data_IF_814529760803
#
_entry.id   IF_814529760803
#
_cell.length_a   1.000
_cell.length_b   1.000
_cell.length_c   1.000
_cell.angle_alpha   90.00
_cell.angle_beta   90.00
_cell.angle_gamma   90.00
#
_symmetry.space_group_name_H-M   'P 1'
#
loop_
_entity.id
_entity.type
_entity.pdbx_description
1 polymer ?
#
# COMPACT_ATOMS: atom_id res chain seq x y z
N UNK A 1 20.49 -14.30 -6.09
CA UNK A 1 18.88 -15.12 -5.93
C UNK A 1 17.76 -13.99 -6.11
N UNK A 2 16.51 -14.33 -6.32
CA UNK A 2 15.78 -13.32 -6.87
C UNK A 2 15.02 -13.38 -5.47
N UNK A 3 14.12 -12.14 -5.26
CA UNK A 3 13.75 -11.82 -3.82
C UNK A 3 12.58 -13.18 -4.00
N UNK A 4 11.75 -13.48 -5.13
CA UNK A 4 11.07 -14.47 -4.71
C UNK A 4 11.41 -16.39 -3.92
N UNK A 5 12.93 -15.79 -4.44
CA UNK A 5 13.82 -17.28 -3.74
C UNK A 5 13.76 -16.90 -2.60
N UNK A 6 13.98 -15.82 -1.96
CA UNK A 6 14.23 -15.46 -0.88
C UNK A 6 12.89 -15.75 0.43
N UNK A 7 12.14 -15.47 -0.09
CA UNK A 7 10.56 -15.81 0.46
C UNK A 7 10.25 -17.10 0.06
N UNK A 8 10.65 -18.33 -0.96
CA UNK A 8 10.60 -19.70 -0.77
C UNK A 8 11.15 -20.18 0.71
N UNK A 9 12.79 -19.76 0.30
CA UNK A 9 13.82 -20.63 1.49
C UNK A 9 13.17 -19.57 2.96
N UNK A 10 12.55 -18.79 3.15
CA UNK A 10 11.65 -17.69 4.37
C UNK A 10 10.87 -18.89 4.90
N UNK A 11 10.18 -19.20 3.85
CA UNK A 11 8.96 -20.24 4.33
C UNK A 11 8.99 -21.70 4.71
N UNK A 12 9.99 -21.85 4.11
CA UNK A 12 10.63 -23.39 4.38
C UNK A 12 11.42 -23.61 6.08
N UNK A 13 12.25 -22.22 6.01
CA UNK A 13 12.77 -21.95 7.31
C UNK A 13 11.92 -21.74 8.38
N UNK A 14 10.79 -21.20 8.51
CA UNK A 14 10.05 -20.95 9.26
C UNK A 14 9.76 -21.77 9.80
N UNK A 15 9.84 -23.16 9.11
CA UNK A 15 9.10 -24.30 9.81
C UNK A 15 9.64 -25.15 10.76
N UNK A 16 11.07 -24.34 10.67
CA UNK A 16 11.84 -25.19 11.98
C UNK A 16 11.84 -24.40 13.48
N UNK A 17 11.75 -22.89 13.34
CA UNK A 17 11.19 -22.48 14.54
C UNK A 17 10.41 -23.21 15.64
N UNK A 18 10.86 -23.19 16.93
CA UNK A 18 10.06 -23.43 17.91
C UNK A 18 8.31 -22.22 17.68
N UNK A 19 7.35 -22.59 18.50
CA UNK A 19 5.77 -21.83 18.62
C UNK A 19 6.59 -20.31 19.06
N UNK A 20 7.06 -20.37 19.87
CA UNK A 20 7.36 -18.88 20.51
C UNK A 20 7.98 -18.30 19.42
N UNK A 21 9.03 -18.70 19.11
CA UNK A 21 9.79 -17.52 18.04
C UNK A 21 9.61 -17.47 16.90
N UNK A 22 8.31 -18.12 16.57
CA UNK A 22 7.98 -18.46 14.99
C UNK A 22 6.55 -17.51 15.55
N UNK A 23 6.28 -16.89 16.60
CA UNK A 23 4.96 -16.10 17.08
C UNK A 23 5.82 -14.53 17.07
N UNK A 24 6.95 -14.57 17.46
CA UNK A 24 7.61 -13.59 17.33
C UNK A 24 8.36 -12.88 15.82
N UNK A 25 8.66 -13.98 15.13
CA UNK A 25 9.07 -13.95 14.10
C UNK A 25 8.33 -13.05 12.91
N UNK A 26 7.34 -13.65 12.73
CA UNK A 26 5.93 -13.42 12.30
C UNK A 26 5.25 -11.69 12.31
N UNK A 27 5.64 -11.43 13.90
CA UNK A 27 5.66 -9.84 13.97
C UNK A 27 6.34 -9.09 13.38
N UNK A 28 7.42 -9.47 13.79
CA UNK A 28 9.11 -9.08 12.73
C UNK A 28 9.01 -9.51 11.47
N UNK A 29 8.40 -10.08 10.67
CA UNK A 29 8.53 -10.91 9.54
C UNK A 29 7.35 -9.51 8.88
N UNK A 30 5.78 -9.46 9.26
CA UNK A 30 4.94 -8.12 8.64
C UNK A 30 5.64 -7.24 9.01
N UNK A 31 6.52 -6.48 10.08
CA UNK A 31 7.19 -5.34 10.25
C UNK A 31 8.06 -4.55 9.22
N UNK A 32 8.85 -5.69 9.37
CA UNK A 32 9.90 -4.97 7.81
C UNK A 32 9.19 -5.59 6.74
N UNK A 33 8.75 -6.66 6.11
CA UNK A 33 7.40 -6.28 4.84
C UNK A 33 6.88 -5.31 4.47
N UNK A 34 6.38 -4.82 5.58
CA UNK A 34 5.69 -2.88 5.42
C UNK A 34 6.52 -1.81 5.64
N UNK A 35 8.06 -2.09 5.81
CA UNK A 35 8.70 -0.81 6.10
C UNK A 35 9.36 -0.32 4.21
N UNK A 36 9.56 0.67 4.42
CA UNK A 36 9.74 1.66 3.10
C UNK A 36 11.38 0.51 2.64
N UNK A 37 11.13 -0.05 2.70
CA UNK A 37 12.49 -0.67 1.58
C UNK A 37 12.62 -1.51 0.81
N UNK A 38 13.72 -1.73 -0.33
CA UNK A 38 13.50 -2.91 -1.33
C UNK A 38 13.14 -4.40 -0.57
N UNK A 39 12.53 -4.75 -1.42
CA UNK A 39 11.66 -6.36 -1.21
C UNK A 39 13.09 -7.16 -1.26
N UNK A 40 14.07 -7.21 -1.74
CA UNK A 40 15.08 -7.86 -1.91
C UNK A 40 15.92 -7.94 -0.88
N UNK A 41 16.26 -6.75 0.28
CA UNK A 41 16.99 -6.42 1.38
C UNK A 41 16.02 -6.53 2.77
N UNK A 42 15.13 -6.91 2.61
CA UNK A 42 13.81 -7.10 3.29
C UNK A 42 13.77 -8.41 3.59
N UNK A 43 13.79 -9.42 2.49
CA UNK A 43 13.75 -10.61 2.60
C UNK A 43 15.14 -11.35 2.79
N UNK A 44 16.30 -10.43 2.35
CA UNK A 44 17.68 -10.92 2.90
C UNK A 44 17.87 -10.42 4.54
N UNK A 45 17.16 -9.46 4.94
CA UNK A 45 17.33 -9.26 6.54
C UNK A 45 16.79 -10.84 7.16
N UNK A 46 15.29 -10.68 6.87
CA UNK A 46 14.15 -11.34 7.11
C UNK A 46 15.07 -13.24 7.19
N UNK A 47 15.70 -13.87 6.28
CA UNK A 47 16.62 -14.51 5.98
C UNK A 47 17.88 -14.89 7.68
N UNK A 48 18.34 -13.82 7.51
CA UNK A 48 19.33 -13.72 8.44
C UNK A 48 18.77 -13.56 9.85
N UNK A 49 17.99 -12.95 10.03
CA UNK A 49 17.01 -13.10 11.76
C UNK A 49 16.07 -13.97 11.71
N UNK A 50 16.03 -15.47 10.62
CA UNK A 50 15.53 -16.18 10.81
C UNK A 50 16.66 -17.62 10.88
N UNK A 51 17.96 -17.31 10.75
CA UNK A 51 19.37 -17.83 10.80
C UNK A 51 19.63 -17.85 12.10
N UNK A 52 19.96 -16.56 12.81
CA UNK A 52 19.55 -16.04 14.06
C UNK A 52 18.91 -17.24 15.06
N UNK A 53 17.75 -17.08 14.99
CA UNK A 53 16.78 -17.39 15.86
C UNK A 53 16.72 -19.16 15.77
N UNK A 54 17.18 -19.77 14.26
CA UNK A 54 17.26 -20.90 14.40
C UNK A 54 18.70 -21.46 14.89
N UNK A 55 19.56 -20.67 14.98
CA UNK A 55 20.64 -21.42 15.79
C UNK A 55 20.28 -20.97 17.25
N UNK A 56 20.21 -20.04 17.73
CA UNK A 56 19.77 -19.90 19.20
C UNK A 56 19.19 -20.34 19.91
N UNK A 57 18.19 -20.90 19.65
CA UNK A 57 17.03 -22.11 19.43
C UNK A 57 17.57 -23.66 20.15
N UNK A 58 19.02 -23.24 19.88
CA UNK A 58 19.70 -25.01 20.12
C UNK A 58 20.48 -24.27 21.24
N UNK A 59 20.58 -23.51 21.74
CA UNK A 59 20.89 -23.48 22.57
C UNK A 59 19.65 -22.77 23.94
N UNK A 60 18.21 -23.04 23.74
CA UNK A 60 17.23 -22.84 24.50
C UNK A 60 16.96 -21.55 24.68
N UNK A 61 16.98 -20.51 23.87
CA UNK A 61 16.83 -18.94 23.62
C UNK A 61 16.11 -18.90 22.94
N UNK A 62 14.97 -17.90 23.28
CA UNK A 62 13.92 -17.21 22.79
C UNK A 62 14.28 -15.93 21.65
N UNK A 63 13.38 -15.65 20.88
CA UNK A 63 13.46 -13.88 20.45
C UNK A 63 14.14 -12.82 21.27
N UNK A 64 13.10 -12.59 22.57
CA UNK A 64 13.46 -11.88 23.40
C UNK A 64 14.66 -11.67 23.98
N UNK A 65 15.34 -13.16 24.18
CA UNK A 65 16.66 -13.63 25.14
C UNK A 65 17.68 -12.55 23.56
N UNK A 66 17.24 -13.36 23.06
CA UNK A 66 18.50 -12.71 21.57
C UNK A 66 18.36 -11.22 21.21
N UNK A 67 17.30 -10.69 20.88
CA UNK A 67 17.08 -9.46 20.40
C UNK A 67 17.06 -8.64 21.40
N UNK A 68 16.74 -8.62 22.53
CA UNK A 68 15.68 -7.67 23.28
C UNK A 68 14.25 -8.09 23.72
N UNK A 69 13.83 -7.10 24.83
CA UNK A 69 12.33 -7.08 24.86
C UNK A 69 11.50 -5.86 23.91
N UNK A 70 12.14 -5.24 23.53
CA UNK A 70 11.68 -4.46 22.49
C UNK A 70 12.14 -4.91 20.89
N UNK A 71 11.28 -5.51 20.42
CA UNK A 71 11.55 -6.20 18.98
C UNK A 71 10.77 -5.28 17.72
N UNK A 72 10.31 -4.10 18.40
CA UNK A 72 9.96 -3.24 17.33
C UNK A 72 11.08 -2.32 17.29
N UNK A 73 11.89 -1.99 18.19
CA UNK A 73 13.29 -1.05 18.05
C UNK A 73 14.29 -1.87 17.73
N UNK A 74 14.07 -3.23 17.85
CA UNK A 74 15.59 -3.50 16.95
C UNK A 74 15.10 -3.58 15.37
N UNK A 75 14.15 -4.09 15.22
CA UNK A 75 13.54 -4.17 13.81
C UNK A 75 13.45 -2.42 12.80
N UNK A 76 13.64 -1.54 13.74
CA UNK A 76 13.36 -0.04 13.21
C UNK A 76 15.05 0.55 13.47
N UNK A 77 15.92 -0.24 13.98
CA UNK A 77 17.43 -0.17 13.84
C UNK A 77 18.30 -1.22 12.81
N UNK A 78 17.52 -1.66 12.60
CA UNK A 78 18.55 -2.85 11.28
C UNK A 78 17.50 -2.29 9.38
N UNK A 79 16.13 -1.98 9.59
CA UNK A 79 15.45 -1.06 8.87
C UNK A 79 16.51 0.23 8.39
N UNK A 80 16.71 0.88 9.52
CA UNK A 80 17.79 2.04 9.43
C UNK A 80 18.65 2.19 8.65
N UNK A 81 19.49 0.90 8.26
CA UNK A 81 20.89 -0.15 8.02
C UNK A 81 20.45 -0.21 6.73
N UNK A 82 19.72 -0.37 6.34
CA UNK A 82 18.78 -1.10 4.89
C UNK A 82 19.29 0.42 3.90
N UNK A 83 19.59 -0.21 2.10
CA UNK A 83 19.62 0.96 1.13
C UNK A 83 17.81 1.40 1.34
N UNK A 84 18.18 3.34 1.05
CA UNK A 84 16.71 3.59 1.08
C UNK A 84 16.40 3.21 -0.63
N UNK A 85 14.62 2.68 -0.70
CA UNK A 85 14.14 2.43 -2.16
C UNK A 85 14.89 3.88 -2.86
N UNK A 86 14.79 3.79 -4.26
CA UNK A 86 14.84 4.98 -5.41
C UNK A 86 13.28 5.45 -5.17
N UNK A 87 13.57 6.59 -5.87
CA UNK A 87 12.19 7.73 -5.77
C UNK A 87 11.32 6.83 -6.83
N UNK A 88 11.43 5.89 -7.88
CA UNK A 88 10.52 5.06 -8.74
C UNK A 88 10.01 4.56 -7.49
N UNK A 89 10.69 3.36 -6.74
CA UNK A 89 10.17 2.56 -5.77
C UNK A 89 8.97 3.31 -5.40
N UNK A 90 9.65 4.40 -4.54
CA UNK A 90 8.30 5.22 -3.68
C UNK A 90 6.88 5.37 -4.15
N UNK A 91 7.41 5.61 -5.53
CA UNK A 91 6.21 6.23 -6.51
C UNK A 91 5.37 5.12 -6.99
N UNK A 92 6.13 4.00 -7.15
CA UNK A 92 5.74 2.98 -8.31
C UNK A 92 4.13 2.40 -7.23
N UNK A 93 4.13 1.81 -6.08
CA UNK A 93 2.68 1.41 -5.62
C UNK A 93 2.25 2.55 -5.82
N UNK A 94 1.32 3.96 -5.42
CA UNK A 94 0.79 4.74 -5.16
C UNK A 94 0.86 5.23 -6.77
N UNK A 95 1.10 5.28 -7.61
CA UNK A 95 0.93 5.58 -9.36
C UNK A 95 0.40 4.54 -9.62
N UNK A 96 0.22 2.84 -9.33
CA UNK A 96 -0.19 2.09 -9.95
C UNK A 96 -1.87 1.81 -8.98
N UNK A 97 -1.47 2.38 -7.64
CA UNK A 97 -3.37 2.03 -7.07
C UNK A 97 -4.06 3.56 -8.00
N UNK A 98 -3.23 4.55 -8.15
CA UNK A 98 -3.95 5.77 -8.80
C UNK A 98 -4.19 5.27 -10.03
N UNK A 99 -3.63 4.78 -11.01
CA UNK A 99 -3.80 4.67 -12.68
C UNK A 99 -4.96 3.45 -12.63
N UNK A 100 -5.08 2.64 -11.81
CA UNK A 100 -6.10 0.96 -11.49
C UNK A 100 -7.42 1.94 -11.19
N UNK A 101 -7.53 2.72 -10.02
CA UNK A 101 -8.70 3.38 -9.72
C UNK A 101 -9.19 4.12 -11.14
N UNK A 102 -8.03 5.35 -11.70
CA UNK A 102 -8.54 6.01 -12.58
C UNK A 102 -9.19 5.30 -13.84
N UNK A 103 -8.88 3.74 -14.25
CA UNK A 103 -8.81 3.12 -15.17
C UNK A 103 -10.67 2.64 -14.62
N UNK A 104 -11.06 2.24 -13.46
CA UNK A 104 -11.91 1.49 -13.08
C UNK A 104 -12.68 2.88 -13.23
N UNK A 105 -12.75 3.90 -12.78
CA UNK A 105 -13.40 5.28 -12.69
C UNK A 105 -13.94 5.43 -14.23
N UNK A 106 -13.00 5.65 -15.16
CA UNK A 106 -13.24 5.96 -16.43
C UNK A 106 -14.17 4.58 -17.44
N UNK A 107 -13.21 3.77 -17.88
CA UNK A 107 -14.71 2.44 -17.81
C UNK A 107 -15.62 2.32 -17.41
N UNK A 108 -16.01 2.26 -15.52
CA UNK A 108 -17.80 2.15 -15.53
C UNK A 108 -18.49 3.96 -15.49
N UNK A 109 -17.98 4.83 -15.59
CA UNK A 109 -18.47 6.17 -16.46
C UNK A 109 -18.72 5.93 -17.98
N UNK A 110 -17.79 5.58 -18.82
CA UNK A 110 -18.01 5.06 -19.96
C UNK A 110 -19.14 3.97 -20.59
N UNK A 111 -19.18 3.35 -20.23
CA UNK A 111 -20.11 1.94 -20.37
C UNK A 111 -21.66 2.84 -19.45
N UNK A 112 -21.68 3.04 -18.32
CA UNK A 112 -22.74 4.22 -18.73
C UNK A 112 -23.25 5.00 -19.33
N UNK A 113 -22.22 5.83 -19.92
CA UNK A 113 -22.38 6.73 -20.91
C UNK A 113 -23.30 6.24 -22.53
N UNK A 114 -22.50 5.05 -22.28
CA UNK A 114 -22.98 4.35 -23.75
C UNK A 114 -24.04 3.73 -23.96
N UNK A 115 -24.46 2.79 -22.87
CA UNK A 115 -25.70 2.19 -22.36
C UNK A 115 -27.18 2.77 -21.73
N UNK A 116 -26.69 3.22 -20.85
CA UNK A 116 -28.09 3.97 -20.14
C UNK A 116 -28.68 4.89 -20.93
N UNK A 117 -28.45 5.87 -22.21
CA UNK A 117 -29.13 6.72 -23.14
C UNK A 117 -29.88 5.63 -24.51
N UNK A 118 -29.43 3.83 -24.45
CA UNK A 118 -30.44 3.19 -24.37
C UNK A 118 -31.38 3.07 -24.27
N UNK A 119 -31.97 3.20 -22.55
CA UNK A 119 -32.76 2.94 -21.69
C UNK A 119 -33.47 4.30 -21.41
N UNK A 120 -32.87 5.41 -21.79
CA UNK A 120 -33.51 6.78 -21.12
C UNK A 120 -32.70 8.09 -21.74
N UNK A 121 -33.78 9.15 -22.29
CA UNK A 121 -33.70 9.81 -22.93
C UNK A 121 -32.53 11.42 -22.42
N UNK A 122 -32.23 11.18 -20.48
CA UNK A 122 -31.88 11.96 -19.69
C UNK A 122 -31.01 12.62 -20.62
N UNK A 123 -30.22 13.43 -20.58
CA UNK A 123 -28.82 14.17 -21.45
C UNK A 123 -28.08 13.98 -20.63
N UNK A 124 -27.84 13.52 -19.29
CA UNK A 124 -26.71 13.47 -18.03
C UNK A 124 -26.47 12.25 -18.09
N UNK A 125 -26.65 11.29 -19.08
CA UNK A 125 -26.62 9.92 -19.57
C UNK A 125 -25.40 9.53 -21.24
N UNK A 126 -25.35 10.93 -21.44
CA UNK A 126 -25.12 10.63 -22.96
C UNK A 126 -23.52 11.23 -22.97
N UNK A 127 -23.12 11.44 -21.57
CA UNK A 127 -21.60 12.32 -21.12
C UNK A 127 -20.93 11.28 -20.02
N UNK A 128 -20.04 11.58 -20.14
CA UNK A 128 -18.80 10.68 -19.03
C UNK A 128 -18.71 12.19 -18.38
N UNK A 129 -19.36 12.51 -17.23
CA UNK A 129 -18.55 13.35 -16.03
C UNK A 129 -17.57 13.42 -15.33
N UNK A 130 -16.89 14.18 -15.68
CA UNK A 130 -15.63 14.50 -14.62
C UNK A 130 -15.63 15.50 -13.58
N UNK A 131 -16.06 15.47 -12.55
CA UNK A 131 -15.44 16.41 -11.41
C UNK A 131 -14.25 16.23 -10.84
N UNK A 132 -13.12 17.23 -11.19
CA UNK A 132 -11.78 17.22 -11.05
C UNK A 132 -11.40 17.26 -9.28
N UNK A 133 -12.08 17.99 -8.34
CA UNK A 133 -11.74 18.18 -6.96
C UNK A 133 -12.01 16.75 -6.14
N UNK A 134 -13.60 16.18 -6.91
CA UNK A 134 -13.67 15.32 -6.45
C UNK A 134 -13.18 13.94 -6.82
N UNK A 135 -12.78 14.16 -7.93
CA UNK A 135 -12.14 12.52 -8.15
C UNK A 135 -10.70 12.28 -7.58
N UNK A 136 -9.81 14.16 -7.58
CA UNK A 136 -9.14 14.37 -6.22
C UNK A 136 -9.04 13.79 -4.95
N UNK A 137 -9.95 14.26 -4.61
CA UNK A 137 -10.72 13.80 -3.05
C UNK A 137 -10.71 12.21 -3.06
N UNK A 138 -11.45 11.43 -3.68
CA UNK A 138 -11.40 10.59 -3.66
C UNK A 138 -10.40 9.65 -4.08
N UNK A 139 -9.29 9.86 -4.74
CA UNK A 139 -8.01 9.23 -4.80
C UNK A 139 -6.89 9.41 -3.81
N UNK A 140 -7.45 10.44 -3.04
CA UNK A 140 -6.24 10.70 -2.06
C UNK A 140 -6.90 10.19 -0.45
N UNK A 141 -8.51 10.36 -0.28
CA UNK A 141 -9.12 9.27 0.64
C UNK A 141 -8.42 7.74 0.77
N UNK A 142 -8.20 7.11 -0.93
CA UNK A 142 -7.94 5.63 -0.59
C UNK A 142 -6.90 5.23 -0.21
N UNK A 143 -5.60 6.67 -0.55
CA UNK A 143 -4.17 6.57 -0.15
C UNK A 143 -4.17 6.99 1.17
N UNK A 144 -5.13 7.50 1.86
CA UNK A 144 -5.30 8.27 3.15
C UNK A 144 -5.81 6.82 4.09
N UNK A 145 -6.29 6.03 3.53
CA UNK A 145 -7.45 4.29 4.04
C UNK A 145 -6.19 2.97 4.12
N UNK A 146 -5.47 3.58 2.82
CA UNK A 146 -4.58 2.35 2.72
C UNK A 146 -3.57 2.67 4.20
N UNK A 147 -2.65 3.79 3.72
CA UNK A 147 -2.01 4.54 5.02
C UNK A 147 -2.65 3.97 6.50
N UNK A 148 -4.20 4.30 6.75
CA UNK A 148 -4.41 4.33 8.13
C UNK A 148 -4.74 2.21 8.51
N UNK A 149 -4.60 1.54 7.98
CA UNK A 149 -4.82 0.35 7.35
C UNK A 149 -3.31 -0.46 7.81
N UNK A 150 -2.36 0.06 7.15
CA UNK A 150 -0.88 -0.23 7.76
C UNK A 150 -0.70 0.24 8.63
N UNK A 151 -0.93 1.71 8.90
CA UNK A 151 -0.58 1.92 10.28
C UNK A 151 -0.87 1.14 11.62
N UNK A 152 -2.26 0.88 11.72
CA UNK A 152 -3.15 0.07 12.33
C UNK A 152 -2.69 -1.01 12.39
N UNK A 153 -2.19 -1.78 11.30
CA UNK A 153 -1.52 -3.46 11.84
C UNK A 153 -0.26 -3.06 12.15
N UNK A 154 0.85 -2.16 11.99
CA UNK A 154 1.77 -2.28 12.62
C UNK A 154 1.98 -2.00 14.07
N UNK A 155 0.87 -0.78 14.47
CA UNK A 155 0.42 -1.11 16.03
C UNK A 155 -0.21 -2.06 16.79
N UNK A 156 -0.57 -3.18 16.18
CA UNK A 156 -1.03 -4.19 16.59
C UNK A 156 -0.07 -5.40 16.47
N UNK A 157 1.26 -5.26 15.68
CA UNK A 157 1.69 -5.78 15.69
C UNK A 157 3.14 -6.40 17.22
N UNK A 158 3.23 -5.52 17.29
CA UNK A 158 4.34 -5.51 19.05
C UNK A 158 2.98 -4.73 20.02
N UNK A 159 2.24 -5.77 20.67
CA UNK A 159 1.72 -5.61 21.51
C UNK A 159 1.65 -3.99 22.50
N UNK A 160 2.00 -3.02 22.07
CA UNK A 160 2.19 -1.80 22.81
C UNK A 160 0.97 -1.61 23.99
N UNK A 161 1.25 -1.23 24.71
CA UNK A 161 0.20 -0.94 26.37
C UNK A 161 -0.55 -0.03 25.71
N UNK A 162 -0.46 0.98 24.46
CA UNK A 162 -1.22 1.59 24.18
C UNK A 162 -2.81 1.65 23.67
N UNK A 163 -3.66 2.85 24.66
CA UNK A 163 -5.08 2.54 24.02
C UNK A 163 -4.74 2.64 23.20
N UNK A 164 -5.94 2.26 22.02
CA UNK A 164 -6.05 2.00 20.37
C UNK A 164 -6.47 3.60 20.35
N UNK A 165 -7.52 3.93 20.73
CA UNK A 165 -7.77 5.64 20.61
C UNK A 165 -6.69 6.46 20.50
N UNK A 166 -5.20 6.46 21.34
CA UNK A 166 -3.93 7.42 20.98
C UNK A 166 -3.32 6.66 19.49
N UNK A 167 -3.36 5.97 19.32
CA UNK A 167 -3.24 5.03 17.74
C UNK A 167 -4.15 6.69 16.60
N UNK A 168 -4.77 6.10 16.73
CA UNK A 168 -6.29 6.89 15.55
C UNK A 168 -6.02 7.99 15.89
N UNK A 169 -6.14 8.93 17.28
CA UNK A 169 -5.72 10.14 17.13
C UNK A 169 -4.53 10.76 16.64
N UNK A 170 -3.33 9.88 17.27
CA UNK A 170 -2.52 10.20 16.43
C UNK A 170 -2.00 10.43 14.73
N UNK A 171 -2.87 9.18 13.94
CA UNK A 171 -2.90 9.10 12.48
C UNK A 171 -3.30 10.48 12.03
N UNK A 172 -4.99 10.84 13.15
CA UNK A 172 -5.51 12.33 12.64
C UNK A 172 -4.67 12.78 12.50
N UNK A 173 -3.84 13.21 13.48
CA UNK A 173 -3.62 14.54 13.71
C UNK A 173 -2.26 14.74 12.94
N UNK A 174 -1.37 13.59 12.19
CA UNK A 174 -0.50 13.80 11.62
C UNK A 174 -0.88 13.84 10.16
N UNK A 175 -1.82 13.27 9.52
CA UNK A 175 -2.53 13.41 8.61
C UNK A 175 -3.75 14.85 8.18
N UNK A 176 -3.95 15.47 9.47
CA UNK A 176 -4.90 16.70 9.61
C UNK A 176 -4.91 17.59 8.15
N UNK A 177 -4.08 17.91 8.10
CA UNK A 177 -4.04 19.08 6.74
C UNK A 177 -4.88 18.03 5.29
N UNK A 178 -4.23 16.49 5.23
CA UNK A 178 -4.70 15.98 3.90
C UNK A 178 -6.34 15.65 4.07
N UNK A 179 -6.56 15.57 5.34
CA UNK A 179 -8.09 15.06 5.68
C UNK A 179 -8.87 16.98 5.52
N UNK A 180 -8.04 17.68 5.55
CA UNK A 180 -8.57 19.43 5.87
C UNK A 180 -8.69 19.73 4.47
N UNK A 181 -7.53 19.20 3.55
CA UNK A 181 -8.04 19.51 1.90
C UNK A 181 -9.02 18.81 1.95
N UNK A 182 -9.55 17.64 1.78
CA UNK A 182 -10.52 16.50 1.46
C UNK A 182 -11.79 17.39 1.74
N UNK A 183 -11.96 17.88 3.11
CA UNK A 183 -13.31 18.51 3.77
C UNK A 183 -13.06 19.86 2.92
N UNK A 184 -12.59 20.56 2.25
CA UNK A 184 -12.54 21.55 1.68
C UNK A 184 -13.19 21.24 0.52
N UNK A 185 -12.35 20.06 -0.27
CA UNK A 185 -13.60 19.91 -1.70
C UNK A 185 -15.10 19.59 -1.96
N UNK A 186 -15.16 19.26 -0.24
CA UNK A 186 -16.98 19.23 -0.22
C UNK A 186 -17.36 20.45 -0.91
N UNK A 187 -17.01 21.36 -0.29
CA UNK A 187 -17.57 22.75 -0.41
C UNK A 187 -17.67 23.24 -1.75
N UNK A 188 -16.56 22.87 -2.42
CA UNK A 188 -16.62 22.86 -3.92
C UNK A 188 -17.91 21.83 -5.09
N UNK A 189 -17.77 21.11 -4.47
CA UNK A 189 -18.92 20.10 -5.27
C UNK A 189 -20.25 20.85 -5.88
N UNK A 190 -20.82 21.79 -5.97
CA UNK A 190 -21.85 22.54 -6.22
C UNK A 190 -21.35 23.26 -7.36
N UNK A 191 -20.13 23.73 -7.46
CA UNK A 191 -19.54 24.50 -8.55
C UNK A 191 -19.54 24.56 -10.02
N UNK A 192 -20.55 24.94 -11.00
CA UNK A 192 -20.37 24.57 -12.19
C UNK A 192 -18.81 24.52 -13.13
N UNK A 193 -18.03 25.18 -12.82
CA UNK A 193 -16.16 25.23 -13.12
C UNK A 193 -15.60 23.96 -13.62
N UNK A 194 -15.75 23.13 -12.12
CA UNK A 194 -14.91 21.47 -11.49
C UNK A 194 -16.06 20.38 -12.71
N UNK A 195 -16.72 20.74 -13.65
CA UNK A 195 -16.89 20.02 -14.20
C UNK A 195 -17.14 19.53 -15.60
N UNK A 196 -16.42 18.38 -16.66
CA UNK A 196 -15.91 18.25 -17.43
C UNK A 196 -16.75 17.00 -18.09
N UNK A 197 -17.52 17.76 -19.12
CA UNK A 197 -18.24 16.55 -20.00
C UNK A 197 -17.34 16.26 -21.24
N UNK A 198 -17.29 15.08 -21.16
CA UNK A 198 -16.27 13.84 -22.48
C UNK A 198 -17.02 13.41 -23.05
N UNK A 199 -17.05 12.62 -24.48
CA UNK A 199 -17.60 12.07 -25.15
C UNK A 199 -17.39 10.24 -24.70
N UNK A 200 -18.52 9.46 -24.48
CA UNK A 200 -18.25 8.41 -23.96
C UNK A 200 -16.17 7.59 -24.49
N UNK A 201 -16.59 7.96 -25.63
CA UNK A 201 -15.39 7.18 -26.38
C UNK A 201 -14.21 8.14 -25.95
N UNK A 202 -13.88 9.01 -25.41
CA UNK A 202 -12.68 9.57 -25.22
C UNK A 202 -12.93 9.29 -23.35
N UNK A 203 -13.80 9.00 -22.74
CA UNK A 203 -13.70 8.38 -21.86
C UNK A 203 -13.08 6.36 -21.58
N UNK A 204 -13.76 6.18 -22.52
CA UNK A 204 -13.39 4.68 -23.28
C UNK A 204 -11.53 4.39 -23.38
N UNK A 205 -11.20 5.65 -24.29
CA UNK A 205 -9.44 5.65 -24.43
C UNK A 205 -8.91 5.99 -23.08
N UNK A 206 -9.36 6.70 -22.29
CA UNK A 206 -8.86 6.87 -21.37
C UNK A 206 -8.44 5.89 -20.04
N UNK A 207 -10.00 5.54 -19.98
CA UNK A 207 -9.75 3.79 -19.48
C UNK A 207 -8.68 3.17 -19.32
N UNK A 208 -8.45 2.78 -20.87
CA UNK A 208 -7.49 1.71 -21.92
C UNK A 208 -6.01 2.33 -21.41
N UNK A 209 -5.92 3.73 -21.65
CA UNK A 209 -5.14 4.02 -21.31
C UNK A 209 -4.42 3.96 -19.66
N UNK A 210 -5.15 4.59 -18.85
CA UNK A 210 -4.53 4.02 -17.54
C UNK A 210 -4.33 2.79 -16.95
N UNK A 211 -5.26 1.51 -17.59
CA UNK A 211 -5.14 0.18 -17.73
C UNK A 211 -3.74 -0.14 -18.46
N UNK A 212 -3.26 0.88 -19.13
CA UNK A 212 -1.96 0.61 -19.21
C UNK A 212 -0.55 0.84 -18.81
N UNK A 213 -1.16 2.42 -18.46
CA UNK A 213 -0.16 2.80 -17.42
C UNK A 213 -0.11 2.16 -15.86
N UNK A 214 -1.09 1.32 -15.59
CA UNK A 214 -1.35 0.39 -14.64
C UNK A 214 -0.68 -1.34 -14.85
N UNK A 215 -0.70 -1.24 -16.15
CA UNK A 215 0.30 -2.73 -16.26
C UNK A 215 1.53 -2.66 -16.38
N UNK A 216 2.02 -1.35 -16.65
CA UNK A 216 3.29 -0.78 -16.71
C UNK A 216 4.16 -0.40 -15.39
N UNK A 217 3.65 0.15 -14.66
CA UNK A 217 3.97 0.15 -12.98
C UNK A 217 3.97 -1.29 -12.05
N UNK A 218 2.73 -2.01 -12.71
CA UNK A 218 2.34 -3.26 -11.98
C UNK A 218 3.81 -4.22 -12.93
N UNK A 219 3.65 -4.31 -13.76
CA UNK A 219 4.87 -5.14 -14.85
C UNK A 219 6.49 -4.86 -14.23
N UNK A 220 6.65 -3.24 -13.82
CA UNK A 220 7.80 -2.53 -13.63
C UNK A 220 8.29 -3.30 -12.23
N UNK A 221 7.45 -2.63 -11.74
CA UNK A 221 7.41 -3.78 -10.05
C UNK A 221 8.04 -4.94 -10.50
N UNK A 222 6.85 -5.49 -10.82
CA UNK A 222 7.37 -7.22 -11.23
C UNK A 222 8.66 -7.75 -12.34
N UNK A 223 9.42 -6.43 -13.06
CA UNK A 223 10.23 -6.87 -13.81
C UNK A 223 11.51 -5.60 -13.19
N UNK A 224 11.77 -5.12 -12.03
CA UNK A 224 13.04 -4.94 -11.57
C UNK A 224 13.12 -5.93 -10.47
N UNK A 225 11.91 -6.50 -10.09
CA UNK A 225 11.81 -7.80 -9.19
C UNK A 225 12.80 -9.18 -9.81
N UNK A 226 13.31 -9.08 -11.25
CA UNK A 226 13.79 -9.90 -11.89
C UNK A 226 15.37 -9.74 -11.69
N UNK A 227 15.88 -8.83 -11.77
CA UNK A 227 17.28 -7.74 -12.63
C UNK A 227 18.35 -7.61 -11.13
N UNK A 228 17.88 -8.30 -10.38
CA UNK A 228 19.00 -7.77 -8.81
C UNK A 228 18.80 -9.58 -7.98
#
# INVERSE_FOLDING_TARGET
MEAKDLIELNNQKRKLLTTENENAYSDMLIYIRLAKVPEYHAEELLIEILDHLIEGQQEEKNAYDMFGDDLQAYCDELIAALPKPSLWEQLSIPLFITSYLLAIYFAVSSVIALVFPLFSNEARFKFVHIDFIYLLAFILSVHLMIRFVFDFINTDLFKNKTTIWMHIGGFFIRHSLWILLIGISFLFIKQPYTTLQISPWIGALLAISCYALYKIFFKREYLDFKKE
#
